data_IF_595584650378
#
_entry.id   IF_595584650378
#
_cell.length_a   1.000
_cell.length_b   1.000
_cell.length_c   1.000
_cell.angle_alpha   90.00
_cell.angle_beta   90.00
_cell.angle_gamma   90.00
#
_symmetry.space_group_name_H-M   'P 1'
#
loop_
_entity.id
_entity.type
_entity.pdbx_description
1 polymer ?
#
# COMPACT_ATOMS: atom_id res chain seq x y z
N UNK A 1 -15.30 -17.96 -17.96
CA UNK A 1 -14.08 -17.73 -16.91
C UNK A 1 -14.61 -16.21 -16.43
N UNK A 2 -15.44 -15.72 -15.47
CA UNK A 2 -14.47 -14.36 -15.16
C UNK A 2 -13.32 -13.97 -14.61
N UNK A 3 -12.77 -13.14 -15.25
CA UNK A 3 -11.11 -12.76 -14.87
C UNK A 3 -11.31 -11.33 -13.81
N UNK A 4 -11.29 -12.28 -12.76
CA UNK A 4 -10.65 -11.48 -11.29
C UNK A 4 -10.16 -9.93 -11.52
N UNK A 5 -9.44 -9.66 -12.86
CA UNK A 5 -8.96 -8.62 -13.01
C UNK A 5 -9.75 -7.25 -13.05
N UNK A 6 -10.40 -8.35 -14.52
CA UNK A 6 -11.29 -7.44 -15.15
C UNK A 6 -12.61 -6.61 -13.96
N UNK A 7 -12.79 -7.39 -13.09
CA UNK A 7 -14.04 -7.32 -11.88
C UNK A 7 -13.21 -5.99 -11.05
N UNK A 8 -11.50 -6.42 -10.58
CA UNK A 8 -11.36 -5.49 -9.79
C UNK A 8 -10.96 -4.28 -10.96
N UNK A 9 -11.36 -4.35 -12.22
CA UNK A 9 -11.06 -2.77 -12.99
C UNK A 9 -12.71 -2.20 -12.97
N UNK A 10 -13.52 -2.85 -13.10
CA UNK A 10 -15.02 -2.62 -13.34
C UNK A 10 -15.21 -1.56 -11.72
N UNK A 11 -14.75 -2.20 -10.85
CA UNK A 11 -14.99 -1.94 -9.64
C UNK A 11 -14.52 -0.40 -9.08
N UNK A 12 -13.08 -0.46 -9.87
CA UNK A 12 -11.98 0.93 -9.78
C UNK A 12 -12.81 1.76 -10.23
N UNK A 13 -13.01 1.48 -11.74
CA UNK A 13 -13.62 2.70 -12.27
C UNK A 13 -15.42 2.95 -11.36
N UNK A 14 -15.95 2.66 -10.96
CA UNK A 14 -17.18 3.32 -10.10
C UNK A 14 -16.91 3.96 -9.08
N UNK A 15 -15.53 3.08 -8.39
CA UNK A 15 -14.76 3.70 -7.57
C UNK A 15 -14.64 5.18 -7.58
N UNK A 16 -14.13 5.46 -8.80
CA UNK A 16 -13.13 6.65 -9.32
C UNK A 16 -13.96 7.77 -9.95
N UNK A 17 -15.67 7.57 -10.47
CA UNK A 17 -16.27 7.95 -10.54
C UNK A 17 -16.89 8.63 -9.60
N UNK A 18 -17.21 7.95 -8.20
CA UNK A 18 -18.13 8.11 -7.00
C UNK A 18 -16.67 9.25 -6.15
N UNK A 19 -15.44 9.08 -6.37
CA UNK A 19 -14.59 9.90 -5.72
C UNK A 19 -14.34 11.31 -6.43
N UNK A 20 -14.61 11.63 -7.86
CA UNK A 20 -14.57 12.37 -8.63
C UNK A 20 -15.62 13.56 -7.82
N UNK A 21 -16.68 12.85 -7.86
CA UNK A 21 -17.79 13.76 -7.50
C UNK A 21 -17.55 14.31 -6.34
N UNK A 22 -16.85 13.94 -5.36
CA UNK A 22 -17.36 14.05 -3.53
C UNK A 22 -16.12 14.94 -3.90
N UNK A 23 -14.94 14.60 -4.68
CA UNK A 23 -13.87 15.79 -4.95
C UNK A 23 -13.31 16.03 -6.30
N UNK A 24 -14.26 17.20 -6.56
CA UNK A 24 -14.11 17.45 -8.30
C UNK A 24 -13.05 17.91 -8.86
N UNK A 25 -11.84 18.87 -7.62
CA UNK A 25 -11.20 19.51 -7.75
C UNK A 25 -9.70 19.49 -6.62
N UNK A 26 -8.98 17.80 -6.72
CA UNK A 26 -8.46 18.02 -5.55
C UNK A 26 -6.38 18.56 -5.77
N UNK A 27 -6.66 19.41 -4.68
CA UNK A 27 -5.18 20.42 -4.68
C UNK A 27 -4.37 19.10 -4.40
N UNK A 28 -3.73 18.98 -5.52
CA UNK A 28 -2.47 18.17 -5.62
C UNK A 28 -1.22 18.67 -5.34
N UNK A 29 -0.98 19.92 -4.82
CA UNK A 29 0.11 21.34 -4.14
C UNK A 29 0.25 21.00 -2.78
N UNK A 30 -1.45 20.58 -2.15
CA UNK A 30 -0.90 20.65 -0.91
C UNK A 30 -0.47 18.90 -0.15
N UNK A 31 0.22 18.52 -1.04
CA UNK A 31 0.68 17.12 -0.88
C UNK A 31 2.08 17.29 0.02
N UNK A 32 2.12 16.88 1.01
CA UNK A 32 3.95 16.77 1.94
C UNK A 32 4.89 16.30 0.72
N UNK A 33 6.02 16.48 0.87
CA UNK A 33 7.49 15.86 -0.02
C UNK A 33 7.18 14.40 -0.06
N UNK A 34 7.52 14.13 -0.91
CA UNK A 34 7.95 13.03 -1.53
C UNK A 34 8.79 12.03 -0.51
N UNK A 35 9.13 11.05 -0.10
CA UNK A 35 10.06 10.78 1.27
C UNK A 35 11.22 9.83 0.04
N UNK A 36 11.22 9.86 -1.30
CA UNK A 36 12.67 8.92 -2.31
C UNK A 36 12.80 7.59 -1.88
N UNK A 37 11.13 6.84 -2.39
CA UNK A 37 11.54 5.41 -2.53
C UNK A 37 12.37 4.44 -3.38
N UNK A 38 12.94 5.20 -4.35
CA UNK A 38 14.29 4.57 -4.88
C UNK A 38 15.44 4.45 -4.38
N UNK A 39 15.40 5.82 -3.60
CA UNK A 39 16.83 6.38 -2.90
C UNK A 39 16.79 5.12 -1.80
N UNK A 40 15.80 5.25 -1.12
CA UNK A 40 16.10 4.41 0.08
C UNK A 40 15.97 2.33 -0.19
N UNK A 41 15.51 1.85 -1.52
CA UNK A 41 16.03 0.85 -1.77
C UNK A 41 17.53 0.72 -1.68
N UNK A 42 17.90 1.48 -3.28
CA UNK A 42 19.55 1.39 -3.53
C UNK A 42 20.35 1.62 -2.60
N UNK A 43 20.10 2.70 -1.27
CA UNK A 43 20.81 3.08 -0.25
C UNK A 43 20.97 1.51 0.74
N UNK A 44 19.99 0.91 0.50
CA UNK A 44 19.69 -0.58 1.45
C UNK A 44 20.24 -1.47 1.13
N UNK A 45 20.88 -1.49 -0.08
CA UNK A 45 21.59 -2.84 -1.26
C UNK A 45 22.96 -1.92 -1.22
N UNK A 46 23.05 -1.06 -1.05
CA UNK A 46 24.60 -0.68 -1.62
C UNK A 46 25.22 -0.33 -0.03
N UNK A 47 24.50 0.16 1.10
CA UNK A 47 25.39 0.32 2.75
C UNK A 47 25.54 -0.94 3.68
N UNK A 48 25.09 -2.01 3.28
CA UNK A 48 25.63 -3.21 4.10
C UNK A 48 25.76 -3.41 5.34
N UNK A 49 24.99 -2.38 5.90
CA UNK A 49 25.14 -2.48 7.21
C UNK A 49 24.46 -3.04 8.27
N UNK A 50 24.97 -3.63 9.20
CA UNK A 50 24.41 -4.68 10.51
C UNK A 50 23.31 -5.70 10.61
N UNK A 51 22.86 -5.53 9.27
CA UNK A 51 21.17 -6.46 9.33
C UNK A 51 20.90 -6.85 8.60
N UNK A 52 20.95 -6.55 7.27
CA UNK A 52 20.25 -6.70 5.60
C UNK A 52 20.30 -6.30 4.72
N UNK A 53 21.40 -7.08 3.78
CA UNK A 53 21.65 -6.49 2.47
C UNK A 53 20.46 -6.62 0.91
N UNK A 54 19.25 -6.16 1.75
CA UNK A 54 17.98 -6.24 0.65
C UNK A 54 17.33 -4.86 0.91
N UNK A 55 16.91 -3.96 -0.43
CA UNK A 55 16.08 -3.19 -0.46
C UNK A 55 14.42 -3.95 -0.26
N UNK A 56 14.10 -4.17 0.88
CA UNK A 56 13.24 -4.97 1.22
C UNK A 56 11.93 -4.06 1.18
N UNK A 57 11.23 -4.30 0.19
CA UNK A 57 9.59 -3.54 0.27
C UNK A 57 8.65 -4.67 1.17
N UNK A 58 7.94 -4.07 2.15
CA UNK A 58 7.30 -5.01 3.38
C UNK A 58 6.37 -4.27 2.96
N UNK A 59 4.81 -5.12 2.67
CA UNK A 59 3.56 -5.26 2.38
C UNK A 59 2.41 -5.53 3.32
N UNK A 60 1.87 -4.22 3.45
CA UNK A 60 0.48 -3.83 4.53
C UNK A 60 -0.22 -4.54 3.79
N UNK A 61 -1.30 -5.69 3.87
CA UNK A 61 -2.18 -6.25 3.34
C UNK A 61 -3.29 -6.80 4.19
N UNK A 62 -4.19 -6.19 4.12
CA UNK A 62 -5.81 -7.67 5.01
C UNK A 62 -6.49 -8.69 4.55
N UNK A 63 -5.86 -8.58 3.07
CA UNK A 63 -6.59 -9.62 2.52
C UNK A 63 -6.34 -9.69 0.65
N UNK A 64 -7.12 -10.32 -0.08
CA UNK A 64 -6.38 -11.02 -1.40
C UNK A 64 -7.77 -11.92 -1.90
N UNK A 65 -7.88 -11.66 -3.32
CA UNK A 65 -8.85 -12.56 -3.76
C UNK A 65 -8.38 -13.93 -3.89
N UNK A 66 -7.28 -14.10 -3.50
CA UNK A 66 -6.64 -15.57 -4.04
C UNK A 66 -6.38 -16.06 -2.34
N UNK A 67 -6.34 -15.74 -1.44
CA UNK A 67 -6.48 -15.99 -0.30
C UNK A 67 -7.45 -15.82 0.58
N UNK A 68 -8.35 -15.22 0.48
CA UNK A 68 -8.97 -14.42 1.15
C UNK A 68 -8.55 -13.56 2.30
N UNK A 69 -8.91 -13.43 4.18
CA UNK A 69 -8.46 -12.76 4.98
C UNK A 69 -7.16 -13.20 5.03
N UNK A 70 -6.16 -12.28 5.23
CA UNK A 70 -4.91 -12.84 5.36
C UNK A 70 -4.61 -12.58 6.73
N UNK A 71 -5.06 -11.26 7.56
CA UNK A 71 -4.82 -11.28 8.84
C UNK A 71 -6.04 -10.08 9.33
N UNK A 72 -6.60 -11.05 10.46
CA UNK A 72 -7.93 -10.43 11.60
C UNK A 72 -7.63 -9.53 11.89
N UNK A 73 -6.57 -9.44 12.77
CA UNK A 73 -5.84 -8.37 13.48
C UNK A 73 -5.07 -7.62 13.02
N UNK A 74 -5.78 -6.49 12.32
CA UNK A 74 -5.50 -5.81 11.15
C UNK A 74 -5.11 -4.40 11.70
N UNK A 75 -3.94 -4.04 12.32
CA UNK A 75 -3.65 -2.69 12.60
C UNK A 75 -2.21 -1.79 11.73
N UNK A 76 -2.69 -1.26 10.99
CA UNK A 76 -1.84 -0.84 9.52
C UNK A 76 -1.02 0.30 10.22
N UNK A 77 -0.85 1.15 11.21
CA UNK A 77 0.19 1.69 11.88
C UNK A 77 1.01 0.60 12.62
N UNK A 78 0.91 -0.02 13.28
CA UNK A 78 1.55 -0.78 14.23
C UNK A 78 2.17 -2.37 13.55
N UNK A 79 1.72 -2.68 12.10
CA UNK A 79 2.36 -3.22 11.73
C UNK A 79 3.71 -2.59 10.14
N UNK A 80 3.53 -1.27 10.03
CA UNK A 80 4.36 -0.34 9.85
C UNK A 80 5.19 -0.13 10.96
N UNK A 81 5.06 0.11 11.91
CA UNK A 81 6.67 0.47 12.71
C UNK A 81 7.06 -1.27 13.02
N UNK A 82 6.52 -2.23 12.61
CA UNK A 82 7.43 -3.39 12.77
C UNK A 82 8.12 -3.81 12.04
N UNK A 83 7.54 -3.28 10.82
CA UNK A 83 8.51 -3.50 9.44
C UNK A 83 9.69 -2.62 9.02
N UNK A 84 9.41 -1.30 9.86
CA UNK A 84 10.55 -0.41 10.22
C UNK A 84 11.79 -0.71 10.81
N UNK A 85 11.14 -1.56 12.10
CA UNK A 85 12.29 -1.94 13.22
C UNK A 85 12.68 -3.47 12.55
N UNK A 86 12.08 -4.36 11.70
CA UNK A 86 12.49 -5.70 11.14
C UNK A 86 13.16 -4.95 9.89
N UNK A 87 13.82 -3.65 9.66
CA UNK A 87 14.50 -3.37 8.61
C UNK A 87 14.04 -3.46 7.24
N UNK A 88 12.62 -3.31 7.02
CA UNK A 88 12.10 -2.98 6.11
C UNK A 88 12.85 -1.75 5.12
N UNK A 89 13.22 -1.47 4.13
CA UNK A 89 13.41 -0.34 3.54
C UNK A 89 12.28 0.57 2.98
N UNK A 90 11.35 -0.40 2.53
CA UNK A 90 10.19 0.67 2.11
C UNK A 90 8.83 -0.38 1.99
N UNK A 91 7.35 0.27 2.33
CA UNK A 91 6.01 0.09 2.41
C UNK A 91 5.64 -0.15 1.27
N UNK A 92 4.36 -1.17 1.16
CA UNK A 92 3.84 -1.47 -0.35
C UNK A 92 2.61 -1.48 0.72
N UNK A 93 1.31 -0.57 0.75
CA UNK A 93 0.11 -0.82 1.53
C UNK A 93 -1.56 -1.11 0.00
N UNK A 94 -1.63 -2.06 0.55
CA UNK A 94 -2.89 -2.05 -0.02
C UNK A 94 -4.22 -1.56 0.19
N UNK A 95 -4.50 -0.37 0.07
CA UNK A 95 -5.66 0.19 -0.29
C UNK A 95 -6.90 -0.42 -0.43
N UNK A 96 -7.84 -1.23 -0.05
CA UNK A 96 -9.19 -1.68 -0.38
C UNK A 96 -10.07 -0.70 -1.68
N UNK A 97 -10.52 -0.79 -2.68
CA UNK A 97 -11.14 -0.55 -3.82
C UNK A 97 -12.57 -0.14 -2.96
N UNK A 98 -13.32 -0.42 -2.33
CA UNK A 98 -14.51 0.04 -1.60
C UNK A 98 -13.93 0.51 -0.47
N UNK A 99 -15.15 2.37 0.06
CA UNK A 99 -14.44 2.50 0.90
C UNK A 99 -14.16 1.93 2.33
N UNK A 100 -13.52 2.05 3.23
CA UNK A 100 -13.36 1.40 4.61
C UNK A 100 -14.73 2.05 5.59
N UNK A 101 -16.15 1.46 4.91
CA UNK A 101 -17.30 2.18 6.11
C UNK A 101 -18.11 1.01 6.48
N UNK A 102 -17.27 -0.23 6.44
CA UNK A 102 -17.75 -1.56 7.80
C UNK A 102 -16.60 -2.06 7.87
N UNK A 103 -16.20 -1.43 8.76
CA UNK A 103 -15.96 -2.47 10.08
C UNK A 103 -16.41 -1.71 11.52
#
# INVERSE_FOLDING_TARGET
MSDVLAKICADKLEHIATSKVANPTPDVNAASPVRGFAAALTEKVDSGGSGSKYGLIAEIKKASPSKGLIRTDFDAPSIAKAYESGGAACLSVTIPITGCSKA
#
